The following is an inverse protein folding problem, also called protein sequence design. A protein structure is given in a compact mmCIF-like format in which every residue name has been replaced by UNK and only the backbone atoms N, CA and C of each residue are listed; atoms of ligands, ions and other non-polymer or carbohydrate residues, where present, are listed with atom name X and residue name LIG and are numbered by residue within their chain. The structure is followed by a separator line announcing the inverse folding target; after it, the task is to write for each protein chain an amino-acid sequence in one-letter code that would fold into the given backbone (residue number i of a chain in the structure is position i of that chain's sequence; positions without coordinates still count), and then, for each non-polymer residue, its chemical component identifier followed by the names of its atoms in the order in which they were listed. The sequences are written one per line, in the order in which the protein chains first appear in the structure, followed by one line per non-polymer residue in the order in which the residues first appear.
data_IF_301956606396
#
_entry.id   IF_301956606396
#
_cell.length_a   1.000
_cell.length_b   1.000
_cell.length_c   1.000
_cell.angle_alpha   90.00
_cell.angle_beta   90.00
_cell.angle_gamma   90.00
#
_symmetry.space_group_name_H-M   'P 1'
#
loop_
_entity.id
_entity.type
_entity.pdbx_description
1 polymer ?
#
# COMPACT_ATOMS: atom_id res chain seq x y z
N UNK A 1 -19.88 3.41 -45.03
CA UNK A 1 -21.45 3.14 -43.85
C UNK A 1 -21.52 1.93 -43.98
N UNK A 2 -21.12 1.54 -42.82
CA UNK A 2 -21.48 0.04 -42.25
C UNK A 2 -21.59 0.33 -40.90
N UNK A 3 -23.20 -0.18 -40.54
CA UNK A 3 -24.19 0.18 -39.29
C UNK A 3 -23.21 -0.99 -38.15
N UNK A 4 -23.27 0.16 -37.09
CA UNK A 4 -22.87 0.01 -35.91
C UNK A 4 -24.18 -1.58 -35.28
N UNK A 5 -24.04 -2.47 -35.40
CA UNK A 5 -25.31 -3.07 -34.69
C UNK A 5 -25.32 -3.16 -32.88
N UNK A 6 -26.44 -2.55 -32.37
CA UNK A 6 -26.23 -2.05 -31.19
C UNK A 6 -26.74 -3.43 -30.64
N UNK A 7 -25.53 -3.73 -29.79
CA UNK A 7 -26.00 -4.85 -29.15
C UNK A 7 -26.95 -4.92 -28.16
N UNK A 8 -27.97 -5.48 -27.64
CA UNK A 8 -28.75 -5.90 -26.77
C UNK A 8 -28.23 -5.72 -25.37
N UNK A 9 -28.95 -4.50 -24.47
CA UNK A 9 -28.13 -4.35 -23.48
C UNK A 9 -28.91 -5.85 -22.42
N UNK A 10 -27.87 -6.03 -21.31
CA UNK A 10 -28.60 -7.49 -20.47
C UNK A 10 -29.57 -6.71 -19.89
N UNK A 11 -30.35 -8.30 -19.48
CA UNK A 11 -31.88 -7.57 -18.57
C UNK A 11 -31.53 -7.02 -17.61
N UNK A 12 -32.00 -5.64 -16.55
CA UNK A 12 -31.59 -5.19 -15.50
C UNK A 12 -31.57 -6.37 -14.28
N UNK A 13 -30.65 -6.74 -13.99
CA UNK A 13 -30.29 -7.21 -12.68
C UNK A 13 -31.33 -6.42 -11.43
N UNK A 14 -31.74 -7.21 -10.88
CA UNK A 14 -32.76 -6.71 -9.53
C UNK A 14 -32.06 -6.82 -8.56
N UNK A 15 -31.05 -5.87 -8.37
CA UNK A 15 -30.42 -5.49 -7.64
C UNK A 15 -31.41 -4.02 -6.79
N UNK A 16 -31.26 -4.96 -5.37
CA UNK A 16 -32.10 -3.75 -4.36
C UNK A 16 -31.63 -1.95 -4.81
N UNK A 17 -32.15 -0.75 -4.76
CA UNK A 17 -31.88 0.34 -5.00
C UNK A 17 -30.51 0.78 -4.66
N UNK A 18 -30.39 0.59 -3.03
CA UNK A 18 -29.28 0.74 -2.65
C UNK A 18 -27.98 0.11 -3.28
N UNK A 19 -27.61 -0.69 -3.30
CA UNK A 19 -26.80 -1.60 -3.95
C UNK A 19 -26.53 -1.65 -5.62
N UNK A 20 -27.43 -0.84 -6.17
CA UNK A 20 -27.58 -0.54 -7.59
C UNK A 20 -26.92 0.85 -7.32
N UNK A 21 -27.30 1.76 -6.60
CA UNK A 21 -26.20 2.79 -6.90
C UNK A 21 -24.94 3.06 -6.45
N UNK A 22 -24.39 1.71 -5.36
CA UNK A 22 -23.15 1.48 -4.89
C UNK A 22 -22.07 0.69 -5.83
N UNK A 23 -23.16 -0.24 -6.98
CA UNK A 23 -22.20 -1.22 -7.64
C UNK A 23 -22.54 -1.32 -9.17
N UNK A 24 -23.86 -0.80 -9.78
CA UNK A 24 -24.60 -0.58 -10.74
C UNK A 24 -23.62 0.33 -11.68
N UNK A 25 -23.61 0.21 -12.85
CA UNK A 25 -23.61 1.11 -14.45
C UNK A 25 -22.02 0.87 -14.26
N UNK A 26 -20.98 0.16 -13.86
CA UNK A 26 -19.68 0.18 -13.98
C UNK A 26 -19.16 -0.99 -15.23
N UNK A 27 -17.91 -0.64 -16.25
CA UNK A 27 -18.17 -1.30 -17.26
C UNK A 27 -17.67 -2.91 -16.47
N UNK A 28 -17.72 -4.13 -17.44
CA UNK A 28 -17.50 -5.37 -17.32
C UNK A 28 -15.91 -4.84 -17.18
N UNK A 29 -15.21 -4.67 -17.83
CA UNK A 29 -13.73 -4.34 -17.15
C UNK A 29 -12.99 -4.25 -16.17
N UNK A 30 -14.06 -3.33 -15.52
CA UNK A 30 -14.00 -2.77 -14.26
C UNK A 30 -14.19 -4.01 -13.22
N UNK A 31 -15.15 -4.94 -13.55
CA UNK A 31 -15.49 -5.95 -12.43
C UNK A 31 -14.17 -7.05 -12.86
N UNK A 32 -13.84 -7.13 -14.04
CA UNK A 32 -12.72 -8.32 -13.88
C UNK A 32 -11.24 -7.44 -13.59
N UNK A 33 -10.75 -6.74 -13.67
CA UNK A 33 -9.55 -5.98 -12.59
C UNK A 33 -10.04 -5.76 -11.36
N UNK A 34 -11.21 -5.56 -10.89
CA UNK A 34 -11.31 -5.53 -9.72
C UNK A 34 -11.14 -7.64 -8.83
N UNK A 35 -12.12 -8.12 -9.63
CA UNK A 35 -12.17 -9.60 -9.16
C UNK A 35 -10.63 -9.86 -9.18
N UNK A 36 -9.79 -9.63 -10.67
CA UNK A 36 -8.25 -10.18 -10.25
C UNK A 36 -7.51 -9.51 -9.15
N UNK A 37 -7.92 -8.12 -8.68
CA UNK A 37 -7.09 -7.51 -7.44
C UNK A 37 -7.58 -8.00 -6.29
N UNK A 38 -8.65 -8.29 -6.01
CA UNK A 38 -9.24 -9.00 -4.74
C UNK A 38 -8.15 -10.01 -4.80
N UNK A 39 -8.67 -11.07 -5.38
CA UNK A 39 -7.59 -12.69 -5.98
C UNK A 39 -5.89 -12.45 -5.73
N UNK A 40 -5.36 -11.46 -6.45
CA UNK A 40 -4.72 -10.94 -5.94
C UNK A 40 -4.19 -11.04 -4.63
N UNK A 41 -5.03 -10.45 -3.98
CA UNK A 41 -4.81 -9.95 -2.82
C UNK A 41 -4.66 -10.81 -1.30
N UNK A 42 -5.88 -12.07 -2.00
CA UNK A 42 -5.98 -12.68 -0.85
C UNK A 42 -4.88 -14.18 -1.06
N UNK A 43 -4.07 -13.87 -2.06
CA UNK A 43 -2.64 -14.47 -2.24
C UNK A 43 -1.54 -13.29 -1.38
N UNK A 44 -1.16 -12.19 -0.66
CA UNK A 44 -0.36 -11.68 -0.57
C UNK A 44 -0.29 -12.19 0.68
N UNK A 45 0.55 -12.98 0.85
CA UNK A 45 1.05 -13.54 1.91
C UNK A 45 2.06 -13.54 2.32
N UNK A 46 3.74 -13.32 1.51
CA UNK A 46 4.89 -13.28 1.16
C UNK A 46 5.64 -12.48 2.19
N UNK A 47 5.35 -11.27 1.65
CA UNK A 47 5.70 -9.85 1.81
C UNK A 47 5.18 -10.01 3.22
N UNK A 48 4.23 -9.80 3.63
CA UNK A 48 3.80 -9.49 5.71
C UNK A 48 4.51 -10.76 6.46
N UNK A 49 4.99 -11.98 5.36
CA UNK A 49 5.68 -13.08 6.60
C UNK A 49 6.65 -13.00 6.08
N UNK A 50 7.65 -12.45 5.38
CA UNK A 50 8.86 -12.74 5.14
C UNK A 50 9.80 -12.86 5.81
N UNK A 51 9.46 -11.53 6.92
CA UNK A 51 10.63 -11.65 8.16
C UNK A 51 10.48 -12.79 9.12
N UNK A 52 9.03 -13.85 8.78
CA UNK A 52 9.34 -14.41 9.54
C UNK A 52 9.98 -16.36 8.67
N UNK A 53 9.79 -15.71 7.71
CA UNK A 53 10.70 -16.60 6.38
C UNK A 53 12.16 -16.43 7.14
N UNK A 54 12.80 -15.16 7.18
CA UNK A 54 13.75 -15.35 7.01
C UNK A 54 14.88 -15.60 8.00
N UNK A 55 13.91 -15.53 9.50
CA UNK A 55 14.63 -15.28 10.72
C UNK A 55 14.44 -17.07 10.75
N UNK A 56 13.25 -17.42 10.70
CA UNK A 56 12.47 -18.62 11.43
C UNK A 56 12.71 -20.04 10.46
N UNK A 57 13.12 -19.89 9.03
CA UNK A 57 13.12 -20.89 8.09
C UNK A 57 15.29 -20.80 7.65
N UNK A 58 15.08 -19.43 7.08
CA UNK A 58 16.66 -19.09 6.87
C UNK A 58 18.04 -18.59 7.75
N UNK A 59 17.35 -18.30 9.31
CA UNK A 59 18.30 -18.53 10.44
C UNK A 59 19.01 -16.82 10.25
N UNK A 60 18.20 -16.37 9.55
CA UNK A 60 18.88 -14.70 9.12
C UNK A 60 19.03 -14.51 11.03
N UNK A 61 19.55 -13.17 11.26
CA UNK A 61 19.71 -12.47 12.65
C UNK A 61 18.65 -11.34 12.10
N UNK A 62 18.27 -10.78 13.43
CA UNK A 62 17.33 -9.58 13.00
C UNK A 62 17.93 -8.32 12.37
N UNK A 63 18.94 -7.80 12.63
CA UNK A 63 19.81 -7.24 11.88
C UNK A 63 19.96 -7.47 10.47
N UNK A 64 20.03 -8.88 9.83
CA UNK A 64 20.56 -9.22 8.87
C UNK A 64 19.21 -9.36 7.58
N UNK A 65 17.74 -9.74 8.71
CA UNK A 65 16.76 -9.31 7.87
C UNK A 65 16.30 -7.79 7.63
N UNK A 66 16.05 -7.01 8.37
CA UNK A 66 16.31 -5.60 8.34
C UNK A 66 16.98 -5.13 6.95
N UNK A 67 18.01 -5.71 7.01
CA UNK A 67 18.82 -5.05 5.77
C UNK A 67 18.51 -5.97 4.33
N UNK A 68 18.01 -7.01 4.44
CA UNK A 68 17.46 -7.71 3.55
C UNK A 68 16.13 -7.36 3.03
N UNK A 69 15.25 -6.90 3.96
CA UNK A 69 14.09 -5.99 3.50
C UNK A 69 13.90 -4.63 2.95
N UNK A 70 14.96 -3.88 3.55
CA UNK A 70 16.04 -2.67 2.64
C UNK A 70 15.47 -2.68 1.32
N UNK A 71 16.45 -3.89 0.77
CA UNK A 71 16.30 -4.45 -0.38
C UNK A 71 15.32 -4.60 -1.27
N UNK A 72 14.70 -5.04 -0.61
CA UNK A 72 12.56 -5.54 -0.96
C UNK A 72 12.56 -4.30 -1.30
N UNK A 73 12.82 -2.92 -0.27
CA UNK A 73 12.08 -1.72 -0.83
C UNK A 73 13.06 -0.76 -1.49
N UNK A 74 14.27 -1.01 -1.83
CA UNK A 74 14.90 -0.58 -2.99
C UNK A 74 14.35 -1.15 -4.07
N UNK A 75 13.94 -1.90 -4.53
CA UNK A 75 13.33 -3.24 -5.80
C UNK A 75 12.08 -2.39 -6.10
N UNK A 76 11.48 -2.23 -4.78
CA UNK A 76 9.99 -1.85 -4.89
C UNK A 76 10.01 0.13 -5.39
N UNK A 77 11.30 0.49 -5.05
CA UNK A 77 11.61 1.92 -5.52
C UNK A 77 12.04 2.06 -7.11
N UNK A 78 12.40 1.27 -7.48
CA UNK A 78 12.49 0.98 -8.88
C UNK A 78 11.60 0.49 -9.75
N UNK A 79 11.11 -0.62 -9.18
CA UNK A 79 9.55 -1.07 -9.68
C UNK A 79 8.72 0.18 -10.07
N UNK A 80 8.32 0.95 -9.48
CA UNK A 80 7.37 2.13 -9.65
C UNK A 80 7.99 3.24 -10.74
N UNK A 81 9.27 3.47 -10.73
CA UNK A 81 9.28 4.21 -12.27
C UNK A 81 9.44 2.81 -13.64
N UNK A 82 9.95 1.90 -13.35
CA UNK A 82 9.89 1.07 -14.37
C UNK A 82 8.74 0.61 -14.46
N UNK A 83 7.25 0.47 -14.19
CA UNK A 83 6.37 0.05 -14.31
C UNK A 83 5.53 1.19 -14.62
N UNK A 84 5.46 2.55 -14.58
CA UNK A 84 4.77 3.90 -15.07
C UNK A 84 5.92 4.22 -16.25
N UNK A 85 6.84 3.79 -16.83
CA UNK A 85 7.73 3.85 -18.00
C UNK A 85 7.32 2.94 -19.06
N UNK A 86 6.87 1.61 -18.43
CA UNK A 86 6.66 0.24 -19.21
C UNK A 86 4.82 -0.01 -19.92
N UNK A 87 4.44 1.29 -18.62
CA UNK A 87 2.74 1.46 -18.68
C UNK A 87 2.47 1.86 -20.01
N UNK A 88 3.42 3.02 -20.18
CA UNK A 88 3.20 3.83 -20.95
C UNK A 88 3.51 3.84 -22.53
N UNK A 89 5.16 2.68 -22.66
CA UNK A 89 5.46 2.47 -23.97
C UNK A 89 4.77 1.10 -24.20
N UNK A 90 4.55 -0.01 -23.66
CA UNK A 90 4.23 -1.35 -23.96
C UNK A 90 2.83 -1.31 -23.73
N UNK A 91 2.46 -0.55 -23.05
CA UNK A 91 1.04 -0.54 -22.39
C UNK A 91 0.17 -0.84 -21.03
N UNK A 92 -0.97 -0.79 -20.51
CA UNK A 92 -0.90 -0.88 -19.31
C UNK A 92 -1.66 -2.18 -18.93
N UNK A 93 -1.92 -2.71 -19.61
CA UNK A 93 -2.61 -4.36 -19.62
C UNK A 93 -1.47 -5.08 -19.42
N UNK A 94 -0.44 -5.05 -20.78
CA UNK A 94 0.61 -5.74 -20.95
C UNK A 94 1.83 -5.93 -19.77
N UNK A 95 1.56 -4.29 -19.31
CA UNK A 95 2.92 -4.21 -18.17
C UNK A 95 2.31 -4.89 -16.83
N UNK A 96 0.77 -5.04 -16.85
CA UNK A 96 -0.04 -5.28 -15.53
C UNK A 96 0.82 -6.90 -15.21
N UNK A 97 0.12 -7.40 -16.83
CA UNK A 97 0.33 -8.94 -16.51
C UNK A 97 1.74 -9.39 -16.39
N UNK A 98 2.39 -8.90 -17.22
CA UNK A 98 3.97 -9.20 -17.41
C UNK A 98 4.53 -9.02 -15.56
N UNK A 99 4.10 -8.09 -15.19
CA UNK A 99 4.77 -7.64 -13.95
C UNK A 99 4.08 -9.08 -13.14
N UNK A 100 2.70 -8.86 -12.91
CA UNK A 100 2.16 -10.70 -12.59
C UNK A 100 2.69 -11.96 -12.37
N UNK A 101 2.92 -12.02 -13.38
CA UNK A 101 3.82 -12.74 -14.11
C UNK A 101 5.33 -13.58 -13.47
N UNK A 102 6.23 -12.42 -13.42
CA UNK A 102 7.21 -11.73 -13.42
C UNK A 102 7.52 -11.91 -11.59
N UNK A 103 6.94 -11.78 -11.01
CA UNK A 103 6.18 -11.54 -8.98
C UNK A 103 5.83 -12.70 -8.93
N UNK A 104 5.03 -13.99 -10.14
CA UNK A 104 4.88 -15.37 -9.39
C UNK A 104 6.19 -16.19 -9.61
N UNK A 105 6.99 -15.72 -10.63
CA UNK A 105 8.39 -16.54 -11.31
C UNK A 105 9.35 -16.48 -9.70
N UNK A 106 9.49 -15.03 -9.39
CA UNK A 106 10.36 -14.64 -8.22
C UNK A 106 9.96 -15.02 -6.78
N UNK A 107 8.78 -15.28 -6.48
CA UNK A 107 8.13 -15.85 -5.38
C UNK A 107 8.62 -17.03 -5.37
N UNK A 108 8.72 -18.17 -6.90
CA UNK A 108 8.75 -19.69 -6.82
C UNK A 108 10.37 -19.53 -6.62
N UNK A 109 10.68 -18.98 -7.40
CA UNK A 109 12.40 -19.15 -7.04
C UNK A 109 12.87 -18.68 -5.63
N UNK A 110 12.25 -17.78 -5.09
CA UNK A 110 12.77 -17.64 -3.56
C UNK A 110 12.27 -18.31 -2.70
N UNK A 111 11.06 -19.30 -2.55
CA UNK A 111 10.58 -20.55 -2.31
C UNK A 111 11.50 -21.69 -2.10
N UNK A 112 12.14 -21.86 -3.16
CA UNK A 112 13.59 -22.54 -3.05
C UNK A 112 14.91 -22.30 -3.44
N UNK A 113 15.29 -20.48 -3.09
CA UNK A 113 16.45 -20.33 -2.74
C UNK A 113 17.13 -21.00 -1.15
N UNK A 114 18.03 -21.83 -1.26
CA UNK A 114 19.07 -22.05 -0.32
C UNK A 114 20.02 -21.09 0.19
N UNK A 115 20.88 -20.84 -0.40
CA UNK A 115 22.08 -20.08 -0.90
C UNK A 115 21.62 -18.71 -0.42
N UNK A 116 22.42 -18.51 0.96
CA UNK A 116 22.09 -16.56 1.60
C UNK A 116 22.41 -15.76 0.20
N UNK A 117 23.33 -15.80 -0.42
CA UNK A 117 23.46 -14.80 -1.55
C UNK A 117 22.09 -14.85 -2.88
N UNK A 118 21.84 -15.67 -2.72
CA UNK A 118 20.41 -16.02 -3.70
C UNK A 118 19.43 -15.44 -3.30
N UNK A 119 18.90 -16.04 -2.42
CA UNK A 119 18.06 -15.52 -1.30
C UNK A 119 17.74 -13.83 -1.35
N UNK A 120 19.08 -13.02 -1.28
CA UNK A 120 19.08 -11.67 -1.15
C UNK A 120 18.74 -11.12 -2.78
N UNK A 121 19.74 -11.46 -3.69
CA UNK A 121 19.13 -11.36 -4.85
C UNK A 121 17.80 -10.83 -5.07
N UNK A 122 17.00 -12.58 -4.67
CA UNK A 122 15.45 -12.81 -5.18
C UNK A 122 14.62 -11.76 -4.58
N UNK A 123 15.13 -11.41 -3.22
CA UNK A 123 14.49 -10.56 -2.22
C UNK A 123 14.55 -9.23 -2.88
N UNK A 124 15.52 -8.46 -3.90
CA UNK A 124 15.23 -7.40 -4.57
C UNK A 124 14.50 -7.71 -5.37
N UNK A 125 14.64 -8.82 -6.45
CA UNK A 125 14.18 -9.04 -7.39
C UNK A 125 12.90 -8.73 -7.42
N UNK A 126 11.95 -9.71 -6.44
CA UNK A 126 10.34 -9.95 -5.82
C UNK A 126 10.18 -8.03 -5.32
N UNK A 127 10.79 -7.64 -4.93
CA UNK A 127 10.80 -6.24 -4.78
C UNK A 127 10.59 -5.41 -5.93
N UNK A 128 11.48 -5.42 -6.95
CA UNK A 128 11.00 -4.88 -8.27
C UNK A 128 10.49 -5.16 -8.82
N UNK A 129 9.62 -6.33 -8.83
CA UNK A 129 8.44 -6.71 -9.63
C UNK A 129 7.14 -6.68 -9.30
N UNK A 130 6.75 -6.77 -8.01
CA UNK A 130 5.88 -7.18 -7.16
C UNK A 130 5.22 -5.33 -7.25
N UNK A 131 5.59 -4.31 -7.28
CA UNK A 131 5.18 -2.89 -7.26
C UNK A 131 4.76 -2.57 -8.59
N UNK A 132 5.16 -3.28 -9.68
CA UNK A 132 5.33 -2.79 -11.40
C UNK A 132 3.60 -2.77 -11.74
N UNK A 133 3.22 -3.27 -10.87
CA UNK A 133 1.33 -3.65 -11.38
C UNK A 133 0.82 -2.41 -11.08
N UNK A 134 1.27 -2.03 -10.01
CA UNK A 134 0.32 -0.42 -8.83
C UNK A 134 -0.21 0.65 -9.86
N UNK A 135 1.36 1.53 -10.64
CA UNK A 135 1.03 2.08 -11.42
C UNK A 135 0.32 1.90 -12.72
N UNK A 136 0.39 0.65 -13.62
CA UNK A 136 -0.37 0.42 -14.32
C UNK A 136 -1.84 0.37 -14.11
N UNK A 137 -2.24 -0.29 -12.86
CA UNK A 137 -3.77 -0.84 -12.38
C UNK A 137 -4.42 0.64 -12.10
N UNK A 138 -3.77 1.34 -11.48
CA UNK A 138 -4.00 2.90 -11.11
C UNK A 138 -4.72 3.47 -12.53
N UNK A 139 -3.69 3.46 -13.92
CA UNK A 139 -4.13 4.52 -14.44
C UNK A 139 -5.17 3.52 -15.57
N UNK A 140 -5.44 2.24 -15.63
CA UNK A 140 -5.89 1.66 -16.30
C UNK A 140 -7.56 1.24 -15.56
N UNK A 141 -7.34 1.88 -14.41
CA UNK A 141 -8.78 1.74 -13.35
C UNK A 141 -9.52 3.16 -13.99
N UNK A 142 -8.30 4.43 -13.96
CA UNK A 142 -8.96 5.78 -14.57
C UNK A 142 -9.41 5.65 -15.72
N UNK A 143 -8.99 4.71 -17.07
CA UNK A 143 -9.39 4.88 -18.53
C UNK A 143 -10.67 3.86 -18.86
N UNK A 144 -10.97 3.06 -17.97
CA UNK A 144 -12.03 2.72 -18.02
C UNK A 144 -13.11 2.81 -17.13
N UNK A 145 -13.35 3.91 -16.44
CA UNK A 145 -14.14 4.47 -15.86
C UNK A 145 -14.49 6.20 -15.83
N UNK A 146 -15.75 6.65 -16.24
CA UNK A 146 -15.61 7.96 -16.66
C UNK A 146 -15.36 8.76 -15.16
N UNK A 147 -14.94 10.02 -15.83
CA UNK A 147 -14.34 11.29 -14.42
C UNK A 147 -15.72 10.56 -13.09
N UNK A 148 -16.61 10.92 -13.69
CA UNK A 148 -17.91 10.95 -12.30
C UNK A 148 -18.10 10.02 -11.61
N UNK A 149 -17.28 8.41 -12.11
CA UNK A 149 -17.55 7.29 -11.55
C UNK A 149 -16.50 6.83 -10.68
N UNK A 150 -15.12 7.77 -10.98
CA UNK A 150 -13.57 7.61 -10.73
C UNK A 150 -13.78 7.37 -9.09
N UNK A 151 -14.07 8.42 -8.01
CA UNK A 151 -14.05 7.94 -6.73
C UNK A 151 -14.97 6.99 -6.31
N UNK A 152 -15.58 6.46 -6.63
CA UNK A 152 -16.74 5.01 -6.59
C UNK A 152 -15.87 3.78 -6.59
N UNK A 153 -15.54 4.04 -7.95
CA UNK A 153 -14.51 2.62 -8.75
C UNK A 153 -13.30 2.60 -7.71
N UNK A 154 -12.53 3.60 -7.23
CA UNK A 154 -11.38 3.54 -6.68
C UNK A 154 -11.75 3.26 -5.24
N UNK A 155 -12.76 3.74 -4.55
CA UNK A 155 -13.29 2.94 -3.36
C UNK A 155 -13.25 1.64 -2.99
N UNK A 156 -14.40 1.15 -4.70
CA UNK A 156 -14.52 -0.37 -4.72
C UNK A 156 -13.14 -0.95 -4.73
N UNK A 157 -12.59 -0.66 -5.49
CA UNK A 157 -11.16 -1.17 -5.27
C UNK A 157 -10.07 -1.34 -4.04
N UNK A 158 -10.22 -0.56 -3.34
CA UNK A 158 -9.49 -0.26 -2.31
C UNK A 158 -10.25 -1.18 -0.90
N UNK A 159 -11.72 -1.01 -1.13
CA UNK A 159 -12.45 -2.47 -0.29
C UNK A 159 -12.01 -3.49 -0.36
N UNK A 160 -11.96 -4.02 -1.65
CA UNK A 160 -11.63 -5.39 -2.32
C UNK A 160 -9.90 -5.38 -1.82
N UNK A 161 -9.22 -4.87 -1.80
CA UNK A 161 -7.26 -4.40 -1.36
C UNK A 161 -7.52 -5.00 0.18
N UNK A 162 -8.44 -4.59 0.90
CA UNK A 162 -8.38 -4.46 2.10
C UNK A 162 -8.82 -5.63 2.60
N UNK A 163 -9.76 -6.24 2.22
CA UNK A 163 -10.76 -7.45 2.52
C UNK A 163 -9.77 -8.47 2.23
N UNK A 164 -9.54 -8.59 0.70
CA UNK A 164 -8.45 -9.56 0.41
C UNK A 164 -7.19 -9.47 1.23
N UNK A 165 -6.83 -8.75 1.75
CA UNK A 165 -5.83 -8.59 2.72
C UNK A 165 -6.02 -9.40 4.17
N UNK A 166 -6.98 -9.02 4.31
CA UNK A 166 -7.60 -8.85 6.10
C UNK A 166 -7.49 -11.44 5.66
N UNK A 167 -8.15 -11.17 4.82
CA UNK A 167 -8.49 -13.10 4.51
C UNK A 167 -6.86 -13.13 4.50
N UNK A 168 -5.96 -12.73 3.85
CA UNK A 168 -4.57 -13.25 3.06
C UNK A 168 -3.78 -13.39 4.57
N UNK A 169 -3.62 -12.54 5.63
CA UNK A 169 -3.43 -12.50 6.86
C UNK A 169 -3.82 -13.85 7.55
N UNK A 170 -4.89 -14.09 7.49
CA UNK A 170 -5.63 -15.10 8.20
C UNK A 170 -5.16 -16.41 7.73
N UNK A 171 -5.04 -17.05 6.34
CA UNK A 171 -4.42 -17.67 5.53
C UNK A 171 -3.10 -18.02 5.64
N UNK A 172 -2.78 -16.73 5.50
CA UNK A 172 -0.74 -17.05 5.52
C UNK A 172 -0.27 -17.32 7.01
N UNK A 173 -0.79 -16.56 7.80
CA UNK A 173 -0.86 -17.33 9.42
C UNK A 173 -1.28 -19.09 9.63
N UNK A 174 -1.84 -19.05 9.22
CA UNK A 174 -2.40 -20.66 8.94
C UNK A 174 -1.92 -21.48 8.59
N UNK A 175 -1.52 -21.74 6.93
CA UNK A 175 -0.43 -22.14 6.10
C UNK A 175 0.85 -22.12 6.22
N UNK A 176 1.75 -21.10 7.36
CA UNK A 176 2.95 -21.14 7.49
C UNK A 176 3.27 -22.38 8.62
N UNK A 177 2.21 -22.99 9.28
CA UNK A 177 1.74 -23.80 10.40
C UNK A 177 2.41 -25.13 9.41
N UNK A 178 1.97 -25.32 8.23
CA UNK A 178 2.26 -26.41 7.42
C UNK A 178 3.39 -26.32 6.44
N UNK A 179 3.74 -25.12 6.40
CA UNK A 179 4.83 -24.81 6.08
C UNK A 179 5.35 -23.44 4.97
N UNK A 180 6.32 -22.66 5.04
CA UNK A 180 6.50 -21.64 4.34
C UNK A 180 6.37 -21.75 2.72
N UNK A 181 6.59 -23.08 2.07
CA UNK A 181 6.48 -23.34 0.99
C UNK A 181 4.96 -22.84 0.47
N UNK A 182 4.29 -23.25 0.90
CA UNK A 182 2.78 -22.86 0.81
C UNK A 182 2.44 -21.06 0.53
N UNK A 183 2.75 -20.51 1.29
CA UNK A 183 2.33 -19.14 0.94
C UNK A 183 3.32 -18.83 -0.36
N UNK A 184 4.49 -19.09 -0.89
CA UNK A 184 4.76 -19.18 -2.23
C UNK A 184 4.46 -19.44 -3.37
N UNK A 185 3.55 -20.47 -3.41
CA UNK A 185 2.96 -21.18 -4.01
C UNK A 185 1.32 -20.45 -4.10
N UNK A 186 0.69 -20.55 -3.20
CA UNK A 186 -0.54 -19.60 -3.39
C UNK A 186 -0.49 -18.35 -3.61
N UNK A 187 0.33 -17.71 -3.39
CA UNK A 187 0.92 -16.12 -3.88
C UNK A 187 1.03 -16.27 -5.41
N UNK A 188 2.20 -17.13 -5.51
CA UNK A 188 2.27 -17.58 -7.22
C UNK A 188 1.05 -17.50 -7.79
N UNK A 189 0.07 -18.24 -7.90
CA UNK A 189 -0.65 -19.03 -8.29
C UNK A 189 -1.74 -18.09 -8.40
N UNK A 190 -1.68 -17.15 -7.36
CA UNK A 190 -3.22 -15.97 -7.34
C UNK A 190 -2.46 -14.55 -8.40
N UNK A 191 -1.17 -14.09 -8.48
CA UNK A 191 -0.49 -13.53 -9.24
C UNK A 191 -0.79 -14.27 -10.74
N UNK A 192 -0.61 -15.01 -10.81
CA UNK A 192 -0.91 -16.00 -12.63
C UNK A 192 -2.45 -15.48 -12.74
N UNK A 193 -3.25 -16.08 -12.12
CA UNK A 193 -5.06 -15.86 -11.67
C UNK A 193 -4.91 -14.32 -12.50
N UNK A 194 -4.46 -13.50 -11.50
CA UNK A 194 -4.73 -12.41 -11.62
C UNK A 194 -4.31 -11.38 -13.10
N UNK A 195 -3.15 -12.13 -13.65
CA UNK A 195 -2.36 -11.98 -14.78
C UNK A 195 -3.36 -12.46 -16.06
N UNK A 196 -4.09 -13.81 -15.96
CA UNK A 196 -4.73 -14.44 -16.56
C UNK A 196 -5.77 -13.37 -16.92
N UNK A 197 -6.32 -12.90 -15.64
CA UNK A 197 -7.83 -12.46 -15.66
C UNK A 197 -8.09 -11.11 -16.41
N UNK A 198 -6.91 -10.33 -16.07
CA UNK A 198 -6.70 -8.89 -16.53
C UNK A 198 -6.66 -9.23 -18.02
N UNK A 199 -5.37 -9.87 -18.47
CA UNK A 199 -4.91 -10.18 -20.32
C UNK A 199 -6.01 -10.58 -20.91
N UNK A 200 -6.82 -11.36 -20.71
CA UNK A 200 -8.38 -11.83 -21.09
C UNK A 200 -9.81 -10.91 -21.00
N UNK A 201 -9.52 -10.17 -19.96
CA UNK A 201 -11.02 -9.48 -20.01
C UNK A 201 -10.92 -8.06 -20.13
N UNK A 202 -9.83 -7.27 -19.93
CA UNK A 202 -9.14 -5.48 -20.28
C UNK A 202 -8.63 -5.80 -21.13
N UNK A 203 -9.44 -4.56 -21.79
CA UNK A 203 -8.70 -4.14 -23.20
C UNK A 203 -7.17 -3.26 -22.93
N UNK A 204 -6.75 -3.71 -23.84
CA UNK A 204 -5.05 -2.80 -23.79
C UNK A 204 -5.44 -1.25 -24.12
N UNK A 205 -5.29 -0.65 -23.43
CA UNK A 205 -5.26 0.98 -23.17
C UNK A 205 -3.51 1.57 -22.79
N UNK A 206 -3.20 2.85 -23.90
CA UNK A 206 -2.19 2.97 -24.25
C UNK A 206 -2.46 4.53 -23.68
N UNK A 207 -1.63 4.91 -22.62
CA UNK A 207 -1.40 6.58 -22.09
C UNK A 207 -1.19 7.58 -23.34
N UNK A 208 -2.22 8.32 -23.86
CA UNK A 208 -1.55 9.62 -24.18
C UNK A 208 -0.12 9.99 -23.62
N UNK A 209 0.83 10.49 -24.26
CA UNK A 209 2.32 10.67 -23.97
C UNK A 209 1.79 12.29 -23.31
N UNK A 210 1.78 12.29 -22.22
CA UNK A 210 1.75 13.44 -21.32
C UNK A 210 2.77 14.27 -21.92
N UNK A 211 2.11 16.01 -22.72
CA UNK A 211 2.95 16.69 -22.86
C UNK A 211 3.67 16.76 -21.51
N UNK A 212 4.98 17.65 -21.93
CA UNK A 212 6.03 17.62 -20.66
C UNK A 212 5.64 19.18 -20.34
N UNK A 213 4.67 19.15 -19.51
CA UNK A 213 4.43 20.51 -18.77
C UNK A 213 5.77 21.16 -18.07
N UNK A 214 5.81 22.40 -18.36
CA UNK A 214 7.05 23.61 -17.92
C UNK A 214 7.00 23.21 -15.84
N UNK A 215 8.08 23.75 -15.91
CA UNK A 215 8.41 23.75 -14.18
C UNK A 215 9.27 23.05 -13.92
N UNK A 216 10.39 22.65 -12.89
CA UNK A 216 11.24 21.77 -12.41
C UNK A 216 10.94 20.29 -11.01
N UNK A 217 11.69 19.78 -10.70
CA UNK A 217 11.46 19.37 -9.13
C UNK A 217 11.83 20.19 -8.48
N UNK A 218 13.16 21.16 -8.92
CA UNK A 218 13.93 22.33 -7.98
C UNK A 218 12.71 22.97 -7.36
N UNK A 219 11.39 23.82 -8.44
CA UNK A 219 10.28 24.10 -7.92
C UNK A 219 9.42 23.50 -6.60
N UNK A 220 9.03 22.58 -6.78
CA UNK A 220 8.55 21.77 -5.55
C UNK A 220 9.46 21.85 -4.26
N UNK A 221 10.50 21.18 -4.63
CA UNK A 221 11.69 21.06 -3.40
C UNK A 221 12.16 23.04 -2.64
N UNK A 222 11.61 23.77 -3.53
CA UNK A 222 11.99 25.28 -3.02
C UNK A 222 10.58 25.63 -2.27
N UNK A 223 9.64 24.76 -2.43
CA UNK A 223 8.01 24.88 -1.12
C UNK A 223 8.25 24.02 -0.20
N UNK A 224 8.58 25.25 0.79
CA UNK A 224 8.79 24.97 2.16
C UNK A 224 7.30 24.21 3.10
N UNK A 225 6.44 24.27 2.47
CA UNK A 225 4.75 24.36 2.66
C UNK A 225 4.90 22.85 2.07
N UNK A 226 5.35 22.36 1.02
CA UNK A 226 4.82 20.91 0.26
C UNK A 226 6.57 19.96 1.16
N UNK A 227 7.39 20.25 1.17
CA UNK A 227 8.47 19.66 1.82
C UNK A 227 8.49 19.50 2.88
N UNK A 228 7.47 20.31 3.95
CA UNK A 228 7.21 19.60 5.45
C UNK A 228 6.23 18.98 5.24
N UNK A 229 5.05 19.06 4.23
CA UNK A 229 4.28 17.85 4.04
C UNK A 229 4.76 16.71 3.78
N UNK A 230 5.86 16.80 3.12
CA UNK A 230 6.57 15.38 2.78
C UNK A 230 7.33 14.79 3.54
N UNK A 231 7.40 15.46 5.15
CA UNK A 231 8.61 15.04 5.81
C UNK A 231 7.71 14.19 6.62
N UNK A 232 6.06 14.63 6.51
CA UNK A 232 5.21 14.16 7.63
C UNK A 232 4.81 12.87 7.05
N UNK A 233 5.01 13.08 5.62
CA UNK A 233 4.48 11.39 5.50
C UNK A 233 5.36 10.55 5.42
N UNK A 234 7.14 10.80 5.36
CA UNK A 234 8.08 10.43 5.60
C UNK A 234 8.29 9.24 6.68
N UNK A 235 8.03 10.45 8.37
CA UNK A 235 7.63 9.81 9.00
C UNK A 235 6.69 9.15 9.23
N UNK A 236 5.51 9.16 8.91
CA UNK A 236 4.20 8.17 8.80
C UNK A 236 4.07 7.00 8.47
N UNK A 237 5.07 7.40 7.25
CA UNK A 237 5.44 5.95 5.84
C UNK A 237 6.77 4.99 6.90
N UNK A 238 7.78 5.71 7.31
CA UNK A 238 8.78 5.13 8.29
C UNK A 238 8.35 3.98 9.19
N UNK A 239 7.04 4.83 9.87
CA UNK A 239 6.88 4.21 11.63
C UNK A 239 5.57 3.23 10.67
N UNK A 240 4.65 3.49 9.83
CA UNK A 240 3.69 2.43 9.25
C UNK A 240 4.54 0.76 8.57
N UNK A 241 5.70 1.13 8.08
CA UNK A 241 6.38 -0.11 7.48
C UNK A 241 7.19 -1.11 8.54
N UNK A 242 7.07 -0.24 9.73
CA UNK A 242 7.55 -1.07 11.05
C UNK A 242 6.38 -2.42 11.01
N UNK A 243 5.21 -1.99 10.70
CA UNK A 243 4.29 -3.60 10.65
C UNK A 243 4.38 -4.43 9.71
N UNK A 244 5.25 -4.28 8.80
CA UNK A 244 5.50 -5.60 7.97
C UNK A 244 6.72 -6.02 7.80
N UNK A 245 8.06 -5.26 8.32
CA UNK A 245 9.25 -5.36 9.12
C UNK A 245 9.42 -5.54 10.43
N UNK A 246 8.80 -5.05 11.90
CA UNK A 246 9.81 -4.94 13.17
C UNK A 246 8.98 -5.91 13.79
N UNK A 247 7.52 -5.65 13.65
CA UNK A 247 6.29 -6.32 14.18
C UNK A 247 6.08 -7.78 14.17
N UNK A 248 6.50 -8.51 13.32
CA UNK A 248 6.45 -9.86 12.97
C UNK A 248 7.92 -10.43 13.76
N UNK A 249 9.45 -9.58 13.42
CA UNK A 249 10.50 -9.48 14.48
C UNK A 249 10.34 -9.60 15.56
N UNK A 250 9.63 -8.46 16.17
CA UNK A 250 8.77 -8.38 17.90
C UNK A 250 8.17 -9.87 17.99
N UNK A 251 6.92 -9.81 17.69
CA UNK A 251 6.61 -11.33 17.93
C UNK A 251 6.76 -12.20 18.06
N UNK A 252 7.86 -12.80 16.99
CA UNK A 252 8.81 -13.49 17.24
C UNK A 252 9.45 -13.84 18.09
N UNK A 253 10.13 -12.49 18.52
CA UNK A 253 11.34 -12.34 19.63
C UNK A 253 10.50 -13.05 21.01
N UNK A 254 9.33 -12.40 21.02
CA UNK A 254 8.24 -13.02 22.62
C UNK A 254 8.01 -14.61 22.47
N UNK A 255 8.41 -15.14 21.35
CA UNK A 255 7.88 -16.50 21.12
C UNK A 255 6.44 -16.61 20.60
N UNK A 256 5.96 -15.63 20.02
CA UNK A 256 4.43 -16.05 19.40
C UNK A 256 4.47 -16.60 17.81
N UNK A 257 3.75 -17.49 17.42
CA UNK A 257 3.77 -17.61 15.69
C UNK A 257 3.58 -16.97 15.03
N UNK A 258 3.78 -17.50 14.10
CA UNK A 258 3.05 -16.38 12.23
C UNK A 258 1.62 -15.96 12.28
N UNK A 259 1.04 -16.99 12.93
CA UNK A 259 -0.54 -17.07 13.16
C UNK A 259 -1.56 -15.75 14.01
N UNK A 260 -0.21 -15.54 14.85
CA UNK A 260 -0.68 -14.62 16.22
C UNK A 260 -0.17 -12.79 15.17
N UNK A 261 0.83 -12.66 14.26
CA UNK A 261 0.99 -11.87 13.23
C UNK A 261 -0.21 -11.59 12.66
N UNK A 262 -0.58 -12.83 11.93
CA UNK A 262 -1.77 -12.81 10.67
C UNK A 262 -3.20 -12.64 11.53
N UNK A 263 -3.44 -13.17 12.46
CA UNK A 263 -4.61 -12.41 13.19
C UNK A 263 -4.16 -11.00 13.61
N UNK A 264 -3.62 -10.62 14.05
CA UNK A 264 -3.40 -8.83 14.27
C UNK A 264 -3.57 -8.33 13.27
N UNK A 265 -3.11 -8.54 11.91
CA UNK A 265 -2.81 -7.60 10.78
C UNK A 265 -4.54 -7.89 9.93
N UNK A 266 -4.74 -9.05 10.31
CA UNK A 266 -6.40 -9.28 9.55
C UNK A 266 -7.32 -8.55 10.65
N UNK A 267 -7.25 -8.17 11.80
CA UNK A 267 -7.53 -6.63 12.37
C UNK A 267 -7.58 -5.36 12.17
N UNK A 268 -6.32 -5.04 11.38
CA UNK A 268 -6.46 -4.04 10.60
C UNK A 268 -7.00 -3.86 9.27
N UNK A 269 -7.28 -4.77 8.17
CA UNK A 269 -7.56 -5.08 7.20
C UNK A 269 -9.43 -4.86 7.08
N UNK A 270 -9.89 -5.88 8.34
CA UNK A 270 -10.86 -6.01 8.46
C UNK A 270 -12.03 -4.19 9.43
N UNK A 271 -10.70 -3.69 10.13
CA UNK A 271 -10.92 -2.36 10.94
C UNK A 271 -11.19 -1.62 9.48
N UNK A 272 -9.95 -1.46 8.50
CA UNK A 272 -10.25 -0.42 6.98
C UNK A 272 -11.39 -0.72 6.91
N UNK A 273 -11.84 -1.74 6.22
CA UNK A 273 -13.27 -2.37 5.99
C UNK A 273 -14.63 -1.97 6.03
N UNK A 274 -14.86 -2.00 7.33
CA UNK A 274 -15.90 -1.40 8.66
C UNK A 274 -15.59 0.29 8.75
N UNK A 275 -14.73 0.64 9.51
CA UNK A 275 -14.62 1.83 10.07
C UNK A 275 -14.80 3.36 8.83
N UNK A 276 -14.16 2.97 7.76
CA UNK A 276 -13.99 3.59 7.03
C UNK A 276 -14.61 4.92 5.96
N UNK A 277 -15.86 3.49 5.83
CA UNK A 277 -16.61 4.03 4.82
C UNK A 277 -17.70 5.03 5.85
N UNK A 278 -17.30 4.49 7.16
CA UNK A 278 -18.94 5.23 8.18
C UNK A 278 -18.30 6.65 8.56
N UNK A 279 -16.82 6.74 8.72
CA UNK A 279 -16.12 8.03 9.22
C UNK A 279 -16.05 8.70 7.54
N UNK A 280 -15.19 8.29 6.52
CA UNK A 280 -15.07 9.03 5.75
C UNK A 280 -15.65 10.20 5.17
N UNK A 281 -16.66 10.21 4.85
CA UNK A 281 -17.53 11.46 4.57
C UNK A 281 -18.16 12.59 5.53
N UNK A 282 -17.68 12.27 7.08
CA UNK A 282 -17.38 12.89 7.81
C UNK A 282 -16.52 13.52 7.85
N UNK A 283 -15.01 13.14 7.78
CA UNK A 283 -13.58 13.43 7.88
C UNK A 283 -13.42 14.18 6.40
N UNK A 284 -14.11 14.31 5.75
CA UNK A 284 -13.88 15.21 4.22
C UNK A 284 -14.42 16.69 5.00
N UNK A 285 -15.27 16.65 5.45
CA UNK A 285 -15.70 17.84 5.97
C UNK A 285 -14.73 18.77 6.87
N UNK A 286 -13.88 18.15 7.72
CA UNK A 286 -12.96 18.27 8.83
C UNK A 286 -12.03 19.05 8.39
N UNK A 287 -10.91 19.97 9.30
CA UNK A 287 -9.67 20.39 8.78
C UNK A 287 -8.72 19.56 8.80
N UNK A 288 -8.11 19.24 7.03
CA UNK A 288 -7.74 18.04 7.07
C UNK A 288 -5.98 18.32 8.04
N UNK A 289 -5.82 19.56 8.12
CA UNK A 289 -4.40 18.99 9.07
C UNK A 289 -4.53 19.00 10.43
N UNK A 290 -5.51 19.12 10.70
CA UNK A 290 -5.82 18.92 12.01
C UNK A 290 -6.11 17.16 12.09
N UNK A 291 -7.26 16.61 11.19
CA UNK A 291 -7.18 15.11 10.56
C UNK A 291 -6.23 14.45 10.37
N UNK A 292 -4.80 14.72 9.50
CA UNK A 292 -3.77 14.83 9.65
C UNK A 292 -3.17 14.16 10.69
N UNK A 293 -2.46 15.52 11.56
CA UNK A 293 -2.15 15.34 12.92
C UNK A 293 -2.40 14.55 13.89
N UNK A 294 -4.04 14.45 14.02
CA UNK A 294 -4.55 13.61 14.42
C UNK A 294 -4.13 11.75 14.31
N UNK A 295 -4.58 11.70 13.12
CA UNK A 295 -4.09 10.27 12.64
C UNK A 295 -2.59 10.02 12.72
N UNK A 296 -1.83 10.67 12.77
CA UNK A 296 -0.37 10.54 12.70
C UNK A 296 0.25 10.22 14.26
N UNK A 297 -0.86 10.90 14.83
CA UNK A 297 -0.38 10.88 16.58
C UNK A 297 -1.05 9.88 17.09
N UNK A 298 -2.19 9.13 16.70
CA UNK A 298 -2.84 7.98 16.81
C UNK A 298 -1.89 6.79 16.20
N UNK A 299 -1.82 6.46 14.76
CA UNK A 299 -0.71 5.53 14.72
C UNK A 299 0.63 5.97 16.10
N UNK A 300 1.41 7.08 16.17
CA UNK A 300 2.48 7.13 17.02
C UNK A 300 2.33 6.63 17.94
N UNK A 301 0.80 6.44 18.85
CA UNK A 301 0.45 6.48 19.82
C UNK A 301 0.61 4.29 20.23
N UNK A 302 -0.04 3.85 19.10
CA UNK A 302 -0.57 2.36 18.65
C UNK A 302 0.85 1.72 18.78
N UNK A 303 2.01 2.36 17.65
CA UNK A 303 3.31 1.86 17.71
C UNK A 303 4.30 1.65 18.73
N UNK A 304 4.07 3.30 20.01
CA UNK A 304 4.96 3.19 20.87
C UNK A 304 3.82 2.24 22.08
N UNK A 305 3.46 2.03 22.38
CA UNK A 305 2.17 0.67 23.46
C UNK A 305 2.75 -0.68 22.71
N UNK A 306 3.35 -0.22 21.88
CA UNK A 306 3.86 -2.01 21.44
C UNK A 306 5.20 -2.30 21.96
N UNK A 307 5.78 -1.36 22.79
CA UNK A 307 6.85 -1.44 23.12
C UNK A 307 6.66 -2.53 24.63
N UNK A 308 5.19 -2.67 24.93
CA UNK A 308 4.28 -3.17 26.04
C UNK A 308 3.88 -4.50 26.08
N UNK A 309 3.62 -4.41 24.35
CA UNK A 309 2.70 -5.98 24.00
C UNK A 309 4.14 -6.94 24.21
N UNK A 310 3.20 -7.88 25.27
CA UNK A 310 4.14 -9.34 25.65
C UNK A 310 3.07 -10.74 24.93
N UNK A 311 2.33 -10.35 24.36
CA UNK A 311 0.55 -11.27 24.01
C UNK A 311 0.20 -10.91 22.64
N UNK A 312 -0.19 -12.54 22.58
CA UNK A 312 -0.92 -11.84 20.93
C UNK A 312 -2.22 -10.50 21.01
N UNK A 313 -2.87 -10.72 22.14
CA UNK A 313 -3.80 -9.96 22.66
C UNK A 313 -3.61 -8.50 21.98
N UNK A 314 -2.45 -8.49 23.61
CA UNK A 314 -1.53 -7.43 23.34
C UNK A 314 -1.42 -6.12 22.10
N UNK A 315 -0.51 -7.16 21.42
CA UNK A 315 0.06 -7.12 19.67
C UNK A 315 -1.26 -6.42 18.87
N UNK A 316 -2.67 -7.20 18.89
CA UNK A 316 -3.81 -7.36 18.42
C UNK A 316 -4.21 -5.58 18.80
N UNK A 317 -4.21 -5.65 19.94
CA UNK A 317 -5.03 -4.32 20.76
C UNK A 317 -4.27 -2.84 19.86
N UNK A 318 -2.77 -2.68 20.04
CA UNK A 318 -1.83 -1.84 19.63
C UNK A 318 -2.20 -1.72 17.98
N UNK A 319 -2.59 -3.19 17.54
CA UNK A 319 -2.83 -3.36 15.93
C UNK A 319 -4.19 -1.97 15.64
N UNK A 320 -4.71 -2.57 16.39
CA UNK A 320 -6.15 -1.78 16.66
C UNK A 320 -6.08 -0.25 17.00
N UNK A 321 -5.46 -0.19 17.87
CA UNK A 321 -4.97 1.65 17.71
C UNK A 321 -4.45 2.14 16.67
N UNK A 322 -3.20 1.73 16.34
CA UNK A 322 -2.89 2.69 15.09
C UNK A 322 -3.61 2.40 13.66
N UNK A 323 -4.48 1.26 13.22
CA UNK A 323 -5.27 0.91 12.65
C UNK A 323 -6.34 2.23 12.54
N UNK A 324 -6.87 2.87 13.39
CA UNK A 324 -7.68 3.82 13.49
C UNK A 324 -6.78 5.14 12.72
N UNK A 325 -5.43 4.95 13.57
CA UNK A 325 -4.68 6.05 12.78
C UNK A 325 -4.56 6.30 11.22
N UNK A 326 -4.16 4.95 10.77
CA UNK A 326 -4.04 4.80 9.27
C UNK A 326 -5.15 5.69 8.69
N UNK A 327 -6.41 4.66 9.13
CA UNK A 327 -7.80 5.11 8.60
C UNK A 327 -8.32 7.18 8.39
N UNK A 328 -7.51 7.53 9.64
CA UNK A 328 -7.39 9.17 9.67
C UNK A 328 -6.72 9.87 8.66
N UNK A 329 -5.28 8.73 8.66
CA UNK A 329 -4.33 9.52 7.44
C UNK A 329 -4.38 9.73 6.36
N UNK A 330 -5.47 7.98 5.81
CA UNK A 330 -5.78 7.71 4.50
C UNK A 330 -6.49 8.95 4.12
N UNK A 331 -7.37 9.03 4.75
CA UNK A 331 -8.66 9.98 4.54
C UNK A 331 -8.36 11.29 4.18
N UNK A 332 -7.21 11.79 4.15
CA UNK A 332 -6.56 13.47 4.32
C UNK A 332 -5.26 13.62 3.85
N UNK A 333 -4.81 12.83 3.28
CA UNK A 333 -3.20 12.71 3.29
C UNK A 333 -2.77 13.16 1.50
N UNK A 334 -4.11 12.17 0.99
CA UNK A 334 -3.85 12.67 -0.43
C UNK A 334 -4.64 13.85 -1.15
N UNK A 335 -5.73 14.23 -0.34
CA UNK A 335 -6.61 15.83 -0.61
C UNK A 335 -5.33 17.03 -0.29
N UNK A 336 -4.05 17.05 0.82
CA UNK A 336 -3.47 17.47 1.32
C UNK A 336 -2.71 17.75 0.16
N UNK A 337 -2.16 16.93 -0.28
CA UNK A 337 -1.04 17.06 -2.05
C UNK A 337 -1.94 17.61 -2.84
N UNK A 338 -3.08 17.48 -2.92
CA UNK A 338 -3.88 18.34 -4.02
C UNK A 338 -4.30 19.73 -4.14
N UNK A 339 -4.02 19.49 -2.33
CA UNK A 339 -4.58 21.08 -2.25
C UNK A 339 -3.43 21.98 -2.15
N UNK A 340 -2.75 21.40 -1.94
CA UNK A 340 -1.18 22.11 -2.26
C UNK A 340 -0.39 22.26 -3.48
N UNK A 341 -0.71 21.50 -4.28
CA UNK A 341 -0.09 21.24 -5.66
C UNK A 341 -1.03 22.05 -7.19
N UNK A 342 -0.35 23.44 -7.17
CA UNK A 342 -0.55 23.83 -8.67
C UNK A 342 -1.23 22.70 -9.52
N UNK A 343 -1.73 23.46 -10.67
CA UNK A 343 -2.44 22.27 -11.80
C UNK A 343 -1.19 21.92 -12.35
N UNK A 344 -0.40 22.60 -12.87
CA UNK A 344 0.60 22.70 -13.76
C UNK A 344 1.66 21.43 -13.30
N UNK A 345 1.50 21.34 -11.90
CA UNK A 345 2.57 20.58 -10.70
C UNK A 345 2.38 19.70 -9.82
N UNK A 346 0.96 19.27 -10.32
CA UNK A 346 0.45 17.75 -9.25
C UNK A 346 1.36 16.86 -9.67
N UNK A 347 1.63 16.42 -10.51
CA UNK A 347 1.97 15.60 -10.95
C UNK A 347 3.76 15.12 -10.25
N UNK A 348 4.07 16.64 -10.24
CA UNK A 348 5.91 16.51 -9.31
C UNK A 348 5.22 16.42 -7.96
N UNK A 349 4.44 16.56 -7.69
CA UNK A 349 4.05 16.54 -5.92
C UNK A 349 3.84 15.70 -6.15
N UNK A 350 2.68 14.99 -6.34
CA UNK A 350 2.40 12.95 -6.44
C UNK A 350 3.92 12.30 -6.21
N UNK A 351 4.82 12.57 -7.31
CA UNK A 351 6.00 12.27 -7.44
C UNK A 351 7.09 12.53 -6.10
N UNK A 352 7.01 13.83 -5.29
CA UNK A 352 7.62 13.76 -4.02
C UNK A 352 6.81 12.90 -2.97
N UNK A 353 5.50 12.95 -2.73
CA UNK A 353 5.25 12.36 -2.06
C UNK A 353 5.31 10.58 -2.13
N UNK A 354 5.09 10.28 -2.95
CA UNK A 354 5.34 8.89 -3.18
C UNK A 354 7.24 8.41 -3.02
N UNK A 355 7.83 9.56 -3.48
CA UNK A 355 9.45 9.28 -3.06
C UNK A 355 9.68 9.28 -1.26
N UNK A 356 8.56 9.78 -0.72
CA UNK A 356 8.91 9.79 1.18
C UNK A 356 8.49 8.36 1.45
N UNK A 357 7.44 7.50 0.75
CA UNK A 357 7.14 6.40 1.17
C UNK A 357 8.84 5.14 0.33
N UNK A 358 9.05 5.79 -0.78
CA UNK A 358 9.91 4.75 -1.08
C UNK A 358 11.07 5.01 -0.21
N UNK A 359 11.73 6.15 -0.09
CA UNK A 359 12.80 6.41 1.41
C UNK A 359 12.39 5.85 3.00
N UNK A 360 10.86 5.77 2.85
CA UNK A 360 10.65 5.07 4.18
C UNK A 360 10.35 3.51 3.84
N UNK A 361 10.40 2.96 2.67
CA UNK A 361 10.78 1.57 2.60
C UNK A 361 11.81 0.88 3.08
N UNK A 362 13.06 1.52 2.30
CA UNK A 362 14.43 1.42 2.18
C UNK A 362 15.09 1.89 3.48
N UNK A 363 14.66 2.63 4.43
CA UNK A 363 15.43 3.28 5.79
C UNK A 363 14.91 2.39 7.35
N UNK A 364 13.30 2.37 6.98
CA UNK A 364 12.71 1.37 7.90
C UNK A 364 12.35 0.46 8.74
N UNK A 365 13.49 -0.92 7.61
CA UNK A 365 13.16 -2.28 8.13
C UNK A 365 14.66 -2.37 8.84
N UNK A 366 15.82 -1.47 8.16
CA UNK A 366 17.15 -1.55 8.74
C UNK A 366 17.22 -1.52 10.37
N UNK A 367 16.25 0.39 9.75
CA UNK A 367 16.56 0.92 11.73
C UNK A 367 15.95 0.48 12.22
N UNK A 368 14.79 -0.30 12.28
CA UNK A 368 13.61 -1.56 12.84
C UNK A 368 14.57 -2.50 13.33
N UNK A 369 15.16 -3.47 12.39
CA UNK A 369 15.53 -4.35 12.93
C UNK A 369 16.94 -4.48 13.75
N UNK A 370 17.40 -2.99 13.32
CA UNK A 370 19.13 -2.73 14.20
C UNK A 370 18.48 -2.32 15.91
N UNK A 371 17.32 -1.37 15.82
CA UNK A 371 17.19 -0.69 17.37
C UNK A 371 16.63 -2.26 18.14
N UNK A 372 15.79 -2.76 17.28
CA UNK A 372 15.31 -4.48 18.04
C UNK A 372 15.98 -5.20 18.03
N UNK A 373 17.50 -5.43 17.58
CA UNK A 373 18.56 -6.11 17.88
C UNK A 373 19.36 -5.33 19.63
N UNK A 374 19.63 -3.99 20.06
CA UNK A 374 19.57 -3.32 20.60
C UNK A 374 18.87 -3.59 22.04
N UNK A 375 17.64 -2.76 21.55
CA UNK A 375 16.44 -3.48 22.88
C UNK A 375 14.87 -3.62 22.62
N UNK A 376 14.09 -4.44 22.81
CA UNK A 376 12.75 -4.73 22.42
C UNK A 376 11.82 -3.41 22.59
N UNK A 377 12.34 -2.68 23.49
CA UNK A 377 11.31 -1.59 23.47
C UNK A 377 12.12 -0.18 22.01
N UNK A 378 12.94 0.01 22.29
CA UNK A 378 13.58 0.87 21.25
C UNK A 378 12.78 1.69 19.94
N UNK A 379 12.67 0.51 19.09
CA UNK A 379 12.29 0.62 17.75
C UNK A 379 10.41 1.99 17.90
N UNK A 380 10.19 0.93 18.96
CA UNK A 380 8.52 1.92 19.17
C UNK A 380 8.84 3.04 19.60
N UNK A 381 9.55 3.69 20.97
CA UNK A 381 9.89 4.98 21.27
C UNK A 381 10.48 5.99 19.96
N UNK A 382 11.22 4.99 19.03
CA UNK A 382 11.83 5.97 17.64
C UNK A 382 10.39 6.25 16.90
N UNK A 383 9.31 5.42 16.91
CA UNK A 383 8.29 5.23 16.23
C UNK A 383 7.75 6.69 16.57
N UNK A 384 7.07 6.41 18.18
CA UNK A 384 6.50 7.40 19.35
C UNK A 384 6.38 8.72 19.04
N UNK A 385 8.40 9.10 18.78
CA UNK A 385 8.68 10.66 18.76
C UNK A 385 8.61 10.95 17.38
N UNK A 386 9.10 9.85 16.06
CA UNK A 386 8.98 10.31 14.58
C UNK A 386 7.58 10.78 14.61
N UNK A 387 6.58 10.04 15.07
CA UNK A 387 4.94 10.30 14.43
C UNK A 387 4.61 11.54 15.49
N UNK A 388 4.79 11.68 16.98
CA UNK A 388 4.73 12.60 17.32
C UNK A 388 5.33 14.03 16.76
N UNK A 389 6.60 14.03 16.40
CA UNK A 389 7.13 15.53 16.01
C UNK A 389 6.29 15.62 14.42
N UNK A 390 5.87 14.90 13.74
CA UNK A 390 5.38 14.72 12.25
C UNK A 390 3.88 15.42 12.78
N UNK A 391 3.35 15.17 14.04
CA UNK A 391 1.81 15.21 14.24
C UNK A 391 2.24 16.85 14.47
N UNK A 392 3.07 17.28 15.44
CA UNK A 392 3.42 18.90 15.31
C UNK A 392 3.65 19.55 14.50
N UNK A 393 4.47 19.23 13.57
CA UNK A 393 4.65 19.59 12.31
C UNK A 393 3.59 19.77 11.45
N UNK A 394 2.70 18.65 11.15
CA UNK A 394 1.40 19.03 11.02
C UNK A 394 0.29 20.24 11.23
N UNK A 395 0.18 20.41 12.32
CA UNK A 395 -0.54 21.61 13.49
C UNK A 395 -0.08 22.74 12.45
N UNK A 396 1.87 22.79 12.53
CA UNK A 396 2.03 24.19 12.52
C UNK A 396 2.26 24.55 11.34
N UNK A 397 2.18 23.36 9.91
CA UNK A 397 2.05 23.73 8.49
C UNK A 397 0.27 24.11 8.36
N UNK A 398 -0.55 23.75 8.87
CA UNK A 398 -2.30 24.11 8.69
C UNK A 398 -2.65 24.97 8.39
N UNK A 399 -2.00 26.27 9.17
CA UNK A 399 -2.56 27.45 9.14
C UNK A 399 -1.82 28.15 7.39
N UNK A 400 -0.93 27.50 6.65
CA UNK A 400 -0.37 27.27 5.23
C UNK A 400 -0.89 26.88 4.32
N UNK A 401 -1.19 25.80 4.44
CA UNK A 401 -2.08 24.45 3.73
C UNK A 401 -3.59 25.02 3.69
N UNK A 402 -4.02 25.82 4.69
CA UNK A 402 -5.64 26.40 4.99
C UNK A 402 -5.36 27.56 3.89
N UNK A 403 -4.47 28.63 3.90
CA UNK A 403 -4.35 29.96 2.91
C UNK A 403 -4.53 29.09 1.60
N UNK A 404 -3.18 27.94 0.91
CA UNK A 404 -3.48 27.77 -0.20
C UNK A 404 -4.77 26.98 -1.18
N UNK A 405 -5.19 26.39 -0.05
CA UNK A 405 -6.49 25.72 -0.42
C UNK A 405 -7.59 26.54 -0.38
N UNK A 406 -7.77 28.29 0.16
CA UNK A 406 -8.28 28.91 -0.53
C UNK A 406 -8.33 29.68 -1.60
N UNK A 407 -7.08 29.92 -2.00
CA UNK A 407 -5.90 30.63 -3.30
C UNK A 407 -6.58 29.77 -4.20
N UNK A 408 -6.34 28.57 -4.13
CA UNK A 408 -6.90 27.32 -5.51
C UNK A 408 -8.50 27.44 -5.78
N UNK A 409 -9.37 27.76 -4.81
CA UNK A 409 -10.16 27.98 -5.20
C UNK A 409 -11.23 29.57 -5.58
N UNK A 410 -10.29 30.49 -5.95
CA UNK A 410 -10.96 31.72 -6.14
C UNK A 410 -10.07 31.74 -7.69
#
# INVERSE_FOLDING_TARGET
MTSVEEMPLPPPTRLPPFLHARVGGLPRAFWALWAGSFVNRLGTMVEPFLAFYLTGVRGLSVTATGMVLALFGLGSIVSQFVGGVLADRVGRRATLTGGMLATAAAMLALGYATATPVLVALVFVLGLTIDAYRPASQALLADLVGPAERTRAFGLLFWAINLGFAVAMVLGGTLSRAGFSWLFWVDAATCVVCGVLVWRAVPETRGRRAEREPGGFADVLRDRVAVGSVLVVLCYGFVYLQAYSTLPLAMRRVGLPPSAYGFAMALNGIGIVIVQPLIGAWLGRRDHSRVLAAGVAVVGAGFGLTAFAASAWAFAATVAVWTLGEILFAAVSSAIVADLAPPHLRGRYGGLYGMAFALASLLGPPAGGGLLGLASWSPWLLCAILCGTAAAGALALGPAVRRRRRALKH
#
